data_IF_827706426402
#
_entry.id   IF_827706426402
#
_cell.length_a   1.000
_cell.length_b   1.000
_cell.length_c   1.000
_cell.angle_alpha   90.00
_cell.angle_beta   90.00
_cell.angle_gamma   90.00
#
_symmetry.space_group_name_H-M   'P 1'
#
loop_
_entity.id
_entity.type
_entity.pdbx_description
1 polymer ?
#
# COMPACT_ATOMS: atom_id res chain seq x y z
N UNK A 1 -6.06 51.54 41.19
CA UNK A 1 -5.47 51.38 40.29
C UNK A 1 -5.30 49.85 39.84
N UNK A 2 -6.14 49.52 40.49
CA UNK A 2 -5.87 47.48 40.54
C UNK A 2 -6.96 46.59 39.63
N UNK A 3 -7.69 47.20 39.12
CA UNK A 3 -9.05 46.85 38.05
C UNK A 3 -8.66 46.25 36.69
N UNK A 4 -7.92 47.33 36.00
CA UNK A 4 -7.47 46.63 34.70
C UNK A 4 -6.26 45.72 34.49
N UNK A 5 -5.61 44.84 35.21
CA UNK A 5 -4.58 44.03 35.39
C UNK A 5 -5.42 42.46 35.52
N UNK A 6 -6.71 42.33 36.06
CA UNK A 6 -6.78 40.91 35.63
C UNK A 6 -7.96 40.58 34.56
N UNK A 7 -8.37 41.57 34.01
CA UNK A 7 -8.66 41.33 32.90
C UNK A 7 -8.17 40.44 31.99
N UNK A 8 -7.07 41.06 31.72
CA UNK A 8 -5.76 40.59 30.68
C UNK A 8 -5.77 39.18 30.69
N UNK A 9 -5.91 38.28 32.18
CA UNK A 9 -5.27 37.11 32.18
C UNK A 9 -5.68 36.44 31.99
N UNK A 10 -7.33 36.47 31.85
CA UNK A 10 -8.30 35.29 31.30
C UNK A 10 -8.45 35.15 30.20
N UNK A 11 -8.48 36.21 29.03
CA UNK A 11 -8.29 35.90 27.61
C UNK A 11 -7.06 35.34 26.77
N UNK A 12 -5.81 35.92 27.80
CA UNK A 12 -4.92 35.06 27.43
C UNK A 12 -4.78 33.76 27.89
N UNK A 13 -5.35 32.94 28.97
CA UNK A 13 -5.65 31.83 29.33
C UNK A 13 -6.52 30.98 28.41
N UNK A 14 -7.43 31.34 27.36
CA UNK A 14 -8.75 31.37 26.75
C UNK A 14 -7.47 31.00 25.48
N UNK A 15 -6.92 31.49 24.71
CA UNK A 15 -6.59 31.61 23.39
C UNK A 15 -5.53 30.49 23.70
N UNK A 16 -4.65 30.40 24.83
CA UNK A 16 -3.56 29.11 25.13
C UNK A 16 -4.25 27.82 24.68
N UNK A 17 -5.90 27.84 25.19
CA UNK A 17 -6.35 26.50 25.45
C UNK A 17 -6.90 25.99 23.89
N UNK A 18 -6.75 26.87 23.22
CA UNK A 18 -7.84 26.87 22.07
C UNK A 18 -6.44 26.80 20.76
N UNK A 19 -5.06 26.95 20.90
CA UNK A 19 -3.88 26.96 20.11
C UNK A 19 -3.82 25.23 20.24
N UNK A 20 -3.69 24.83 21.69
CA UNK A 20 -3.16 23.70 21.62
C UNK A 20 -4.14 22.40 21.07
N UNK A 21 -5.34 22.84 21.10
CA UNK A 21 -6.30 21.80 20.35
C UNK A 21 -6.48 21.67 19.05
N UNK A 22 -6.31 22.82 18.45
CA UNK A 22 -6.32 22.85 16.83
C UNK A 22 -4.75 22.46 16.73
N UNK A 23 -3.72 22.27 17.28
CA UNK A 23 -2.34 21.85 17.05
C UNK A 23 -2.44 19.96 16.89
N UNK A 24 -3.09 19.53 18.36
CA UNK A 24 -3.18 18.14 18.36
C UNK A 24 -4.05 17.58 17.37
N UNK A 25 -5.35 17.73 16.97
CA UNK A 25 -6.09 17.51 15.54
C UNK A 25 -5.11 17.54 14.42
N UNK A 26 -4.38 18.38 13.94
CA UNK A 26 -3.18 18.63 13.03
C UNK A 26 -2.35 17.17 12.69
N UNK A 27 -2.02 16.53 14.37
CA UNK A 27 -0.81 15.59 14.50
C UNK A 27 -1.55 14.21 13.65
N UNK A 28 -3.03 13.96 13.25
CA UNK A 28 -3.30 12.64 13.29
C UNK A 28 -3.37 12.88 12.14
N UNK A 29 -2.82 13.36 10.61
CA UNK A 29 -3.31 13.44 10.04
C UNK A 29 -2.04 12.73 9.24
N UNK A 30 -1.21 11.67 10.08
CA UNK A 30 -0.17 11.02 9.77
C UNK A 30 -0.20 9.87 8.77
N UNK A 31 0.42 10.72 7.38
CA UNK A 31 1.00 9.78 7.23
C UNK A 31 0.51 7.82 6.27
N UNK A 32 0.41 8.23 5.44
CA UNK A 32 -0.63 6.48 4.59
C UNK A 32 0.39 7.32 2.88
N UNK A 33 1.53 7.85 3.20
CA UNK A 33 2.61 7.54 2.18
C UNK A 33 3.56 6.43 1.91
N UNK A 34 2.63 5.26 2.13
CA UNK A 34 3.27 4.41 1.43
C UNK A 34 3.89 4.55 -0.30
N UNK A 35 5.17 4.44 0.21
CA UNK A 35 5.95 4.85 -0.96
C UNK A 35 5.63 3.70 -2.36
N UNK A 36 5.83 4.18 -3.59
CA UNK A 36 5.52 3.76 -4.59
C UNK A 36 3.97 3.44 -5.35
N UNK A 37 2.98 4.00 -6.33
CA UNK A 37 1.98 3.79 -6.32
C UNK A 37 0.81 3.65 -5.23
N UNK A 38 -0.06 4.20 -5.54
CA UNK A 38 -1.86 4.07 -5.04
C UNK A 38 -2.17 2.75 -5.05
N UNK A 39 -2.18 2.23 -3.93
CA UNK A 39 -2.91 0.61 -3.59
C UNK A 39 -4.69 1.04 -3.54
N UNK A 40 -5.03 0.92 -4.23
CA UNK A 40 -6.41 0.71 -4.86
C UNK A 40 -7.54 0.65 -3.34
N UNK A 41 -8.01 1.27 -2.80
CA UNK A 41 -9.32 0.70 -1.69
C UNK A 41 -9.79 -0.75 -1.67
N UNK A 42 -9.95 -0.76 -2.92
CA UNK A 42 -10.46 -2.38 -2.76
C UNK A 42 -9.45 -3.62 -2.26
N UNK A 43 -7.97 -3.06 -2.28
CA UNK A 43 -7.18 -4.26 -1.70
C UNK A 43 -7.09 -4.34 -0.16
N UNK A 44 -7.87 -3.53 0.38
CA UNK A 44 -7.70 -3.64 1.76
C UNK A 44 -9.12 -4.50 2.09
N UNK A 45 -9.63 -4.47 1.20
CA UNK A 45 -11.10 -5.26 1.57
C UNK A 45 -10.84 -6.63 1.68
N UNK A 46 -11.85 -7.72 2.29
CA UNK A 46 -11.86 -8.83 2.73
C UNK A 46 -12.33 -9.37 1.09
N UNK A 47 -11.19 -10.60 1.07
CA UNK A 47 -12.01 -11.31 -0.11
C UNK A 47 -12.17 -12.87 0.47
N UNK A 48 -13.02 -13.31 -0.56
CA UNK A 48 -13.05 -15.02 -0.30
C UNK A 48 -11.81 -15.80 -1.40
N UNK A 49 -11.06 -16.78 -0.10
CA UNK A 49 -9.86 -17.12 -1.35
C UNK A 49 -10.73 -18.32 -1.69
N UNK A 50 -9.68 -19.00 -3.11
CA UNK A 50 -10.60 -20.10 -3.87
C UNK A 50 -10.16 -21.19 -2.89
N UNK A 51 -10.88 -22.10 -3.26
CA UNK A 51 -10.61 -23.45 -3.19
C UNK A 51 -9.68 -24.51 -3.04
N UNK A 52 -8.84 -25.25 -2.53
CA UNK A 52 -7.78 -25.65 -2.95
C UNK A 52 -7.98 -26.63 -4.19
N UNK A 53 -9.06 -26.90 -4.72
CA UNK A 53 -9.32 -27.87 -6.32
C UNK A 53 -8.87 -26.25 -7.05
N UNK A 54 -9.98 -25.42 -6.69
CA UNK A 54 -9.81 -23.93 -7.83
C UNK A 54 -8.38 -23.16 -8.07
N UNK A 55 -7.39 -23.51 -7.23
CA UNK A 55 -6.11 -22.49 -7.35
C UNK A 55 -5.61 -23.44 -8.27
N UNK A 56 -4.62 -22.61 -9.27
CA UNK A 56 -3.66 -22.70 -10.22
C UNK A 56 -2.62 -24.08 -9.77
N UNK A 57 -2.10 -23.36 -8.26
CA UNK A 57 -1.19 -24.09 -7.62
C UNK A 57 -1.71 -24.50 -5.98
N UNK A 58 -1.38 -25.25 -5.71
CA UNK A 58 -2.01 -26.41 -4.28
C UNK A 58 -0.75 -26.04 -3.30
N UNK A 59 0.27 -26.19 -4.02
CA UNK A 59 1.91 -25.89 -3.61
C UNK A 59 2.91 -24.90 -4.20
N UNK A 60 3.99 -24.00 -3.60
CA UNK A 60 4.88 -23.43 -4.52
C UNK A 60 5.85 -23.19 -3.57
N UNK A 61 6.90 -23.17 -4.51
CA UNK A 61 8.15 -23.02 -4.00
C UNK A 61 7.91 -21.13 -4.69
N UNK A 62 8.13 -20.29 -3.13
CA UNK A 62 8.07 -18.91 -3.46
C UNK A 62 9.38 -18.20 -3.31
N UNK A 63 9.76 -17.38 -4.14
CA UNK A 63 11.10 -16.53 -4.17
C UNK A 63 10.64 -15.27 -4.27
N UNK A 64 11.50 -14.31 -3.37
CA UNK A 64 11.30 -12.61 -3.54
C UNK A 64 12.30 -12.13 -3.59
N UNK A 65 12.36 -11.24 -4.87
CA UNK A 65 13.48 -10.56 -5.43
C UNK A 65 12.73 -8.92 -5.19
N UNK A 66 13.68 -8.06 -4.80
CA UNK A 66 13.98 -6.58 -4.41
C UNK A 66 14.71 -6.11 -5.68
N UNK A 67 13.91 -5.49 -6.82
CA UNK A 67 14.62 -3.98 -7.97
C UNK A 67 14.36 -3.05 -7.49
N UNK A 68 14.91 -2.18 -8.13
CA UNK A 68 15.08 -0.84 -8.50
C UNK A 68 13.78 -0.33 -9.15
N UNK A 69 13.88 -1.41 -10.61
CA UNK A 69 13.51 -1.06 -11.99
C UNK A 69 12.13 -1.72 -11.51
N UNK A 70 11.25 -1.84 -10.64
CA UNK A 70 10.24 -2.42 -10.18
C UNK A 70 8.95 -2.55 -11.41
N UNK A 71 9.03 -1.42 -11.78
CA UNK A 71 8.11 -1.26 -12.27
C UNK A 71 8.13 -1.24 -14.22
N UNK A 72 9.41 -0.92 -14.37
CA UNK A 72 9.64 -1.59 -15.82
C UNK A 72 9.73 -3.35 -15.97
N UNK A 73 10.00 -3.84 -14.92
CA UNK A 73 10.49 -5.08 -15.17
C UNK A 73 8.78 -6.07 -15.00
N UNK A 74 7.89 -5.13 -13.96
CA UNK A 74 6.72 -5.99 -13.63
C UNK A 74 5.70 -5.36 -15.55
N UNK A 75 5.82 -4.34 -15.61
CA UNK A 75 4.72 -4.20 -16.57
C UNK A 75 5.53 -5.26 -17.75
N UNK A 76 6.65 -5.23 -18.10
CA UNK A 76 7.55 -6.37 -19.41
C UNK A 76 6.90 -7.53 -19.27
N UNK A 77 6.84 -7.97 -17.69
CA UNK A 77 6.43 -9.25 -17.38
C UNK A 77 4.74 -9.53 -17.49
N UNK A 78 4.12 -8.62 -17.27
CA UNK A 78 2.81 -8.99 -17.60
C UNK A 78 2.40 -8.50 -18.75
N UNK A 79 3.17 -8.09 -19.90
CA UNK A 79 2.88 -7.54 -21.03
C UNK A 79 1.82 -5.77 -21.42
N UNK A 80 2.18 -5.65 -19.76
CA UNK A 80 1.56 -3.99 -20.10
C UNK A 80 2.06 -2.87 -21.01
N UNK A 81 0.62 -2.41 -21.90
CA UNK A 81 1.28 -1.21 -22.79
C UNK A 81 2.09 0.25 -21.99
N UNK A 82 2.80 0.43 -22.86
CA UNK A 82 3.81 1.30 -22.61
C UNK A 82 2.89 2.60 -21.86
N UNK A 83 1.89 3.01 -22.70
CA UNK A 83 1.07 4.45 -22.48
C UNK A 83 0.83 3.63 -20.68
N UNK A 84 0.07 2.42 -20.20
CA UNK A 84 -0.45 2.47 -19.12
C UNK A 84 0.30 2.34 -18.20
N UNK A 85 1.47 1.56 -18.26
CA UNK A 85 2.67 1.26 -17.82
C UNK A 85 3.34 3.07 -16.95
N UNK A 86 2.62 3.80 -18.07
CA UNK A 86 3.57 5.22 -17.67
C UNK A 86 2.06 6.04 -16.64
N UNK A 87 0.91 5.90 -17.20
CA UNK A 87 0.20 6.25 -16.37
C UNK A 87 -0.01 5.26 -14.36
N UNK A 88 -0.21 4.03 -14.53
CA UNK A 88 -0.26 3.70 -13.55
C UNK A 88 0.81 2.25 -13.42
N UNK A 89 2.44 2.91 -13.23
CA UNK A 89 3.55 2.12 -13.42
C UNK A 89 3.16 1.10 -11.90
N UNK A 90 3.31 -0.71 -12.55
CA UNK A 90 3.45 -1.44 -11.12
C UNK A 90 4.02 -1.23 -10.11
N UNK A 91 3.81 -1.48 -8.74
CA UNK A 91 4.57 -1.49 -7.68
C UNK A 91 5.29 -2.81 -6.88
N UNK A 92 4.58 -3.51 -7.70
CA UNK A 92 4.95 -5.19 -7.63
C UNK A 92 4.34 -6.14 -8.48
N UNK A 93 4.70 -7.23 -8.89
CA UNK A 93 4.16 -8.16 -9.61
C UNK A 93 4.65 -9.34 -9.35
N UNK A 94 3.64 -10.52 -9.31
CA UNK A 94 3.90 -11.82 -8.94
C UNK A 94 4.15 -12.59 -10.77
N UNK A 95 5.72 -13.32 -10.82
CA UNK A 95 5.70 -14.04 -12.14
C UNK A 95 6.11 -16.16 -11.44
N UNK A 96 4.35 -16.67 -12.04
CA UNK A 96 4.65 -18.23 -11.96
C UNK A 96 4.66 -18.94 -12.86
N UNK A 97 5.35 -20.16 -12.79
CA UNK A 97 5.46 -21.67 -13.40
C UNK A 97 4.60 -22.83 -12.98
N UNK A 98 3.62 -23.01 -13.69
CA UNK A 98 2.83 -23.89 -13.01
C UNK A 98 2.97 -25.41 -13.18
N UNK A 99 3.92 -25.54 -14.16
CA UNK A 99 4.40 -26.99 -14.41
C UNK A 99 5.34 -27.39 -13.15
N UNK A 100 6.32 -26.26 -12.80
CA UNK A 100 7.34 -26.65 -11.94
C UNK A 100 7.08 -26.32 -10.46
N UNK A 101 6.08 -25.38 -10.59
CA UNK A 101 5.60 -25.01 -9.00
C UNK A 101 6.47 -23.81 -8.55
N UNK A 102 7.25 -23.14 -9.52
CA UNK A 102 8.08 -21.70 -8.85
C UNK A 102 6.93 -20.37 -8.94
N UNK A 103 7.07 -19.22 -8.06
CA UNK A 103 6.40 -18.18 -8.12
C UNK A 103 7.07 -17.19 -7.26
N UNK A 104 7.42 -16.18 -8.54
CA UNK A 104 8.83 -15.08 -8.42
C UNK A 104 8.21 -13.91 -7.74
N UNK A 105 7.65 -13.43 -6.30
CA UNK A 105 7.18 -11.93 -6.29
C UNK A 105 8.33 -10.88 -6.28
N UNK A 106 8.30 -9.74 -7.55
CA UNK A 106 8.75 -8.77 -7.78
C UNK A 106 8.38 -7.68 -6.65
N UNK A 107 9.03 -7.01 -6.09
CA UNK A 107 8.83 -5.67 -5.28
C UNK A 107 10.23 -4.57 -5.23
N UNK A 108 9.43 -3.44 -5.09
CA UNK A 108 10.33 -2.52 -5.08
C UNK A 108 11.64 -2.26 -3.53
N UNK A 109 12.53 -1.54 -3.23
CA UNK A 109 12.68 -1.47 -1.81
C UNK A 109 12.12 -1.36 -0.69
N UNK A 110 10.63 -0.11 -1.16
CA UNK A 110 9.61 -0.58 -0.36
C UNK A 110 8.58 -0.57 -0.87
N UNK A 111 7.94 -1.49 -0.31
CA UNK A 111 6.64 -2.49 -0.06
C UNK A 111 5.79 -2.25 0.95
N UNK A 112 4.70 -2.86 0.78
CA UNK A 112 3.40 -2.55 1.31
C UNK A 112 3.53 -4.53 2.39
N UNK A 113 2.71 -4.44 3.49
CA UNK A 113 2.08 -5.95 3.35
C UNK A 113 0.86 -5.97 2.23
N UNK A 114 0.03 -5.07 2.14
CA UNK A 114 -0.74 -5.15 1.17
C UNK A 114 -0.18 -5.63 -0.48
N UNK A 115 0.61 -5.23 -0.52
CA UNK A 115 1.16 -5.86 -2.32
C UNK A 115 1.54 -6.35 -1.95
N UNK A 116 2.40 -6.82 -0.91
CA UNK A 116 2.86 -8.32 -0.84
C UNK A 116 2.18 -9.31 -0.71
N UNK A 117 1.05 -9.24 0.15
CA UNK A 117 0.36 -10.31 0.29
C UNK A 117 -0.85 -10.62 -1.18
N UNK A 118 -1.08 -9.81 -1.75
CA UNK A 118 -1.58 -9.46 -2.85
C UNK A 118 -0.71 -10.37 -4.23
N UNK A 119 0.24 -9.68 -4.36
CA UNK A 119 1.22 -11.13 -5.30
C UNK A 119 1.73 -12.30 -4.67
N UNK A 120 1.45 -12.61 -3.50
CA UNK A 120 1.62 -13.86 -2.92
C UNK A 120 0.16 -14.76 -3.36
N UNK A 121 -1.34 -13.66 -3.58
CA UNK A 121 -2.34 -14.35 -3.98
C UNK A 121 -2.19 -14.89 -5.41
N UNK A 122 -1.59 -13.89 -5.83
CA UNK A 122 -1.37 -14.29 -7.28
C UNK A 122 -0.23 -16.00 -7.67
N UNK A 123 0.30 -16.27 -7.08
CA UNK A 123 1.03 -16.99 -6.83
C UNK A 123 -0.25 -18.55 -6.80
N UNK A 124 -0.92 -18.44 -5.64
CA UNK A 124 -2.07 -19.56 -5.84
C UNK A 124 -3.38 -19.47 -6.90
N UNK A 125 -3.87 -18.26 -6.97
CA UNK A 125 -5.59 -18.67 -7.44
C UNK A 125 -5.25 -17.83 -9.16
N UNK A 126 -3.35 -17.33 -9.94
CA UNK A 126 -3.50 -16.53 -10.72
C UNK A 126 -3.95 -15.72 -10.98
N UNK A 127 -4.78 -14.99 -12.24
CA UNK A 127 -5.25 -13.51 -12.24
C UNK A 127 -6.64 -14.03 -11.92
N UNK A 128 -6.74 -12.88 -10.78
CA UNK A 128 -8.26 -13.36 -10.07
C UNK A 128 -9.10 -11.70 -9.96
N UNK A 129 -7.87 -10.71 -10.96
CA UNK A 129 -8.74 -9.66 -11.42
C UNK A 129 -9.74 -9.61 -12.03
N UNK A 130 -10.82 -9.05 -12.07
CA UNK A 130 -11.86 -8.52 -13.26
C UNK A 130 -11.32 -7.84 -14.60
#
# INVERSE_FOLDING_TARGET
>A
MNLLFEHQRGTLKRWFGLACVGSALLILTGCQTMGGGVIPASEFDKFTPKTADKRIMKEVNLRWEVREDVAQYCAKSIGMGREQAYITPPVACAVWHVATKECVIITGKQTSHVALGHEVRHCFEGHFHK
#
